data_IF_501637772978
#
_entry.id   IF_501637772978
#
_cell.length_a   1.000
_cell.length_b   1.000
_cell.length_c   1.000
_cell.angle_alpha   90.00
_cell.angle_beta   90.00
_cell.angle_gamma   90.00
#
_symmetry.space_group_name_H-M   'P 1'
#
loop_
_entity.id
_entity.type
_entity.pdbx_description
1 polymer ?
#
# COMPACT_ATOMS: atom_id res chain seq x y z
N UNK A 1 36.99 6.50 -11.20
CA UNK A 1 35.79 5.92 -12.26
C UNK A 1 34.96 4.95 -11.63
N UNK A 2 34.87 4.48 -10.14
CA UNK A 2 34.53 2.96 -9.92
C UNK A 2 33.39 3.50 -8.88
N UNK A 3 33.06 5.35 -8.72
CA UNK A 3 31.60 5.69 -8.25
C UNK A 3 30.88 5.62 -9.28
N UNK A 4 30.89 5.55 -10.38
CA UNK A 4 29.95 6.45 -11.78
C UNK A 4 29.17 5.01 -11.96
N UNK A 5 29.93 3.55 -11.94
CA UNK A 5 29.20 2.56 -12.46
C UNK A 5 28.14 1.74 -11.23
N UNK A 6 28.68 2.07 -10.06
CA UNK A 6 27.67 1.63 -8.86
C UNK A 6 26.75 2.84 -9.05
N UNK A 7 26.38 4.13 -9.20
CA UNK A 7 25.53 4.61 -9.63
C UNK A 7 24.82 4.55 -10.49
N UNK A 8 25.17 4.06 -11.62
CA UNK A 8 24.24 3.86 -12.57
C UNK A 8 23.48 1.76 -12.54
N UNK A 9 24.02 1.24 -11.85
CA UNK A 9 23.91 0.05 -11.60
C UNK A 9 22.72 0.26 -10.14
N UNK A 10 22.64 1.28 -9.40
CA UNK A 10 21.96 1.51 -8.10
C UNK A 10 20.73 1.95 -8.63
N UNK A 11 20.49 2.66 -10.12
CA UNK A 11 19.70 3.32 -10.50
C UNK A 11 18.75 2.31 -11.45
N UNK A 12 19.04 1.26 -12.09
CA UNK A 12 19.04 0.30 -12.71
C UNK A 12 18.28 -0.65 -11.70
N UNK A 13 18.49 -1.47 -10.94
CA UNK A 13 17.81 -1.94 -9.62
C UNK A 13 16.52 -1.20 -8.99
N UNK A 14 16.76 0.14 -8.98
CA UNK A 14 15.63 0.91 -8.15
C UNK A 14 14.64 1.17 -9.14
N UNK A 15 14.72 1.66 -10.61
CA UNK A 15 13.54 1.40 -11.32
C UNK A 15 12.86 0.37 -11.77
N UNK A 16 13.96 -0.99 -11.81
CA UNK A 16 12.89 -2.40 -11.76
C UNK A 16 12.29 -2.64 -10.75
N UNK A 17 12.43 -2.26 -9.68
CA UNK A 17 11.72 -2.37 -8.10
C UNK A 17 10.46 -1.87 -8.20
N UNK A 18 10.27 -0.62 -8.49
CA UNK A 18 9.21 0.38 -9.11
C UNK A 18 8.45 -0.30 -10.07
N UNK A 19 8.99 -0.12 -11.72
CA UNK A 19 7.89 -0.86 -12.15
C UNK A 19 7.46 -2.09 -11.61
N UNK A 20 8.09 -3.04 -11.00
CA UNK A 20 7.76 -4.83 -11.10
C UNK A 20 6.42 -4.27 -9.89
N UNK A 21 6.46 -3.28 -8.78
CA UNK A 21 5.52 -3.49 -8.04
C UNK A 21 4.19 -2.49 -8.35
N UNK A 22 4.23 -1.72 -9.48
CA UNK A 22 3.10 -1.32 -10.11
C UNK A 22 2.40 -1.78 -11.24
N UNK A 23 3.18 -3.08 -12.08
CA UNK A 23 2.52 -3.88 -12.31
C UNK A 23 1.57 -5.07 -11.79
N UNK A 24 2.17 -5.11 -10.91
CA UNK A 24 1.61 -6.45 -10.03
C UNK A 24 0.24 -5.68 -9.48
N UNK A 25 0.63 -4.27 -8.68
CA UNK A 25 -0.71 -4.13 -8.10
C UNK A 25 -2.07 -3.44 -9.28
N UNK A 26 -1.35 -3.09 -10.27
CA UNK A 26 -2.30 -2.89 -11.29
C UNK A 26 -3.31 -4.04 -12.14
N UNK A 27 -2.87 -4.84 -11.92
CA UNK A 27 -4.01 -6.39 -11.83
C UNK A 27 -4.61 -6.53 -11.37
N UNK A 28 -4.61 -6.23 -9.72
CA UNK A 28 -5.03 -6.16 -8.83
C UNK A 28 -6.20 -5.28 -8.49
N UNK A 29 -5.90 -3.90 -8.89
CA UNK A 29 -7.13 -3.02 -9.18
C UNK A 29 -7.64 -2.50 -10.61
N UNK A 30 -7.22 -3.96 -11.34
CA UNK A 30 -8.31 -4.29 -12.64
C UNK A 30 -9.73 -4.79 -12.21
N UNK A 31 -9.74 -5.57 -11.36
CA UNK A 31 -11.03 -6.12 -10.76
C UNK A 31 -11.90 -4.88 -10.69
N UNK A 32 -11.52 -3.77 -9.91
CA UNK A 32 -12.67 -2.97 -9.37
C UNK A 32 -13.15 -2.27 -10.74
N UNK A 33 -12.83 -2.00 -11.96
CA UNK A 33 -13.44 -1.25 -13.13
C UNK A 33 -14.45 -2.31 -14.02
N UNK A 34 -14.15 -3.55 -13.39
CA UNK A 34 -14.49 -4.94 -14.33
C UNK A 34 -15.57 -5.37 -12.97
N UNK A 35 -16.09 -4.95 -11.70
CA UNK A 35 -16.46 -5.53 -10.97
C UNK A 35 -18.13 -6.44 -11.16
N UNK A 36 -18.96 -5.68 -12.10
CA UNK A 36 -19.88 -5.53 -12.43
C UNK A 36 -19.95 -6.25 -13.50
N UNK A 37 -18.92 -6.49 -14.37
CA UNK A 37 -19.02 -7.66 -15.67
C UNK A 37 -18.45 -8.57 -14.83
N UNK A 38 -17.95 -9.11 -13.62
CA UNK A 38 -17.29 -10.73 -12.54
C UNK A 38 -18.62 -11.01 -12.35
N UNK A 39 -19.37 -9.99 -11.61
CA UNK A 39 -20.68 -10.24 -11.29
C UNK A 39 -21.27 -10.81 -12.24
N UNK A 40 -21.86 -10.74 -12.62
CA UNK A 40 -22.54 -11.19 -14.24
C UNK A 40 -22.15 -12.71 -14.99
N UNK A 41 -20.28 -12.76 -14.56
CA UNK A 41 -19.84 -13.78 -15.41
C UNK A 41 -19.73 -14.87 -14.37
N UNK A 42 -18.90 -14.84 -13.16
CA UNK A 42 -19.26 -15.63 -11.92
C UNK A 42 -20.60 -15.66 -10.97
N UNK A 43 -21.32 -14.84 -10.91
CA UNK A 43 -22.79 -15.01 -10.16
C UNK A 43 -23.94 -15.66 -11.05
N UNK A 44 -24.78 -16.58 -10.67
CA UNK A 44 -26.28 -16.92 -10.91
C UNK A 44 -27.08 -15.72 -11.07
N UNK A 45 -27.91 -15.29 -12.23
CA UNK A 45 -29.08 -14.85 -12.34
C UNK A 45 -30.12 -15.30 -11.48
N UNK A 46 -30.79 -14.31 -10.67
CA UNK A 46 -31.63 -14.80 -9.58
C UNK A 46 -33.02 -14.94 -10.71
N UNK A 47 -34.08 -16.51 -10.32
CA UNK A 47 -34.62 -16.08 -11.03
C UNK A 47 -36.31 -15.06 -10.26
N UNK A 48 -35.79 -14.61 -9.31
CA UNK A 48 -36.45 -13.60 -9.10
C UNK A 48 -36.57 -11.99 -9.60
N UNK A 49 -35.95 -11.59 -10.47
CA UNK A 49 -36.25 -10.29 -11.42
C UNK A 49 -36.21 -9.27 -10.52
N UNK A 50 -36.42 -8.84 -9.37
CA UNK A 50 -36.10 -7.89 -8.37
C UNK A 50 -34.74 -7.95 -7.38
N UNK A 51 -34.10 -7.14 -7.63
CA UNK A 51 -33.48 -6.56 -6.39
C UNK A 51 -31.77 -7.53 -7.29
N UNK A 52 -31.53 -8.00 -8.39
CA UNK A 52 -30.48 -9.30 -8.08
C UNK A 52 -29.06 -8.01 -8.69
N UNK A 53 -29.39 -6.75 -9.17
CA UNK A 53 -27.67 -6.10 -9.78
C UNK A 53 -26.78 -5.50 -7.97
N UNK A 54 -28.14 -5.23 -6.70
CA UNK A 54 -27.27 -4.78 -6.03
C UNK A 54 -26.63 -6.28 -5.28
N UNK A 55 -27.27 -7.38 -5.36
CA UNK A 55 -26.78 -8.62 -4.33
C UNK A 55 -25.41 -8.68 -5.35
N UNK A 56 -25.60 -9.06 -6.52
CA UNK A 56 -24.64 -9.42 -6.94
C UNK A 56 -23.55 -8.49 -6.94
N UNK A 57 -23.42 -7.18 -7.09
CA UNK A 57 -22.50 -6.49 -6.78
C UNK A 57 -21.92 -6.38 -5.21
N UNK A 58 -22.69 -6.73 -4.33
CA UNK A 58 -22.37 -6.72 -3.02
C UNK A 58 -21.69 -7.91 -2.53
N UNK A 59 -21.85 -8.99 -3.83
CA UNK A 59 -21.25 -10.46 -3.58
C UNK A 59 -19.77 -10.05 -3.92
N UNK A 60 -19.63 -9.07 -5.33
CA UNK A 60 -18.56 -8.95 -5.85
C UNK A 60 -17.47 -8.24 -4.80
N UNK A 61 -18.05 -7.40 -4.06
CA UNK A 61 -17.22 -6.74 -2.91
C UNK A 61 -17.01 -7.85 -2.20
N UNK A 62 -17.61 -8.36 -1.50
CA UNK A 62 -17.14 -9.20 -0.44
C UNK A 62 -15.91 -10.44 -0.53
N UNK A 63 -16.13 -10.40 -2.29
CA UNK A 63 -14.67 -11.42 -2.55
C UNK A 63 -13.65 -10.16 -3.12
N UNK A 64 -14.00 -9.22 -3.59
CA UNK A 64 -12.70 -8.39 -3.04
C UNK A 64 -11.86 -8.09 -1.89
N UNK A 65 -13.27 -7.55 -1.06
CA UNK A 65 -12.83 -7.39 0.37
C UNK A 65 -12.17 -8.75 1.45
N UNK A 66 -12.61 -10.12 0.44
CA UNK A 66 -11.77 -11.25 0.98
C UNK A 66 -10.50 -11.35 0.66
N UNK A 67 -9.62 -10.93 0.00
CA UNK A 67 -8.40 -10.48 -0.72
C UNK A 67 -7.38 -9.85 0.38
N UNK A 68 -8.00 -8.76 1.53
CA UNK A 68 -7.47 -7.98 2.35
C UNK A 68 -7.51 -8.71 3.36
N UNK A 69 -8.40 -9.85 3.56
CA UNK A 69 -8.52 -10.48 5.00
C UNK A 69 -6.95 -11.31 5.14
N UNK A 70 -6.92 -12.26 3.41
CA UNK A 70 -5.60 -12.52 3.62
C UNK A 70 -4.20 -11.81 3.61
N UNK A 71 -4.10 -10.39 3.47
CA UNK A 71 -3.02 -9.76 3.89
C UNK A 71 -1.91 -9.87 4.89
N UNK A 72 -2.52 -9.78 6.15
CA UNK A 72 -1.79 -9.90 7.44
C UNK A 72 -0.65 -11.02 7.66
N UNK A 73 -2.07 -12.24 6.96
CA UNK A 73 -1.34 -13.35 6.47
C UNK A 73 0.09 -13.49 5.84
N UNK A 74 0.04 -13.00 4.61
CA UNK A 74 1.29 -12.44 3.29
C UNK A 74 1.85 -11.85 4.42
N UNK A 75 1.70 -10.32 4.61
CA UNK A 75 2.69 -9.95 5.92
C UNK A 75 3.44 -10.35 6.42
N UNK A 76 2.82 -11.40 7.30
CA UNK A 76 3.46 -12.62 8.03
C UNK A 76 4.75 -13.52 7.08
N UNK A 77 4.18 -14.06 6.17
CA UNK A 77 4.78 -15.33 5.49
C UNK A 77 6.15 -14.56 4.88
N UNK A 78 5.61 -13.87 4.20
CA UNK A 78 6.86 -13.33 3.38
C UNK A 78 7.64 -12.00 3.54
N UNK A 79 7.44 -11.49 5.29
CA UNK A 79 7.97 -10.94 6.27
C UNK A 79 9.18 -11.20 6.59
N UNK A 80 8.35 -12.37 7.45
CA UNK A 80 9.20 -13.32 7.90
C UNK A 80 10.33 -13.75 6.83
N UNK A 81 10.21 -14.45 5.23
CA UNK A 81 10.87 -14.78 4.70
C UNK A 81 12.05 -13.54 4.34
N UNK A 82 11.55 -12.24 4.41
CA UNK A 82 12.41 -11.33 3.97
C UNK A 82 13.37 -10.92 5.53
N UNK A 83 12.90 -11.04 6.17
CA UNK A 83 13.95 -11.12 7.41
C UNK A 83 14.89 -12.11 7.36
N UNK A 84 14.63 -13.00 7.51
CA UNK A 84 15.10 -14.24 7.45
C UNK A 84 16.16 -14.85 6.15
N UNK A 85 15.62 -14.73 5.03
CA UNK A 85 16.17 -15.35 3.67
C UNK A 85 16.62 -13.73 2.97
N UNK A 86 16.19 -12.79 3.29
CA UNK A 86 16.53 -11.49 2.67
C UNK A 86 15.67 -10.66 2.00
N UNK A 87 15.74 -9.74 1.91
CA UNK A 87 14.71 -8.81 1.09
C UNK A 87 13.98 -9.25 -0.69
N UNK A 88 15.39 -9.15 -1.34
CA UNK A 88 15.19 -9.98 -2.24
C UNK A 88 14.43 -11.20 -2.88
N UNK A 89 14.58 -12.49 -2.13
CA UNK A 89 13.76 -13.54 -1.54
C UNK A 89 12.44 -13.08 -1.25
N UNK A 90 12.31 -12.34 -0.77
CA UNK A 90 10.67 -12.34 -0.25
C UNK A 90 9.89 -11.15 -0.95
N UNK A 91 10.07 -10.54 -1.76
CA UNK A 91 9.54 -9.52 -3.00
C UNK A 91 9.77 -10.62 -4.57
N UNK A 92 10.62 -11.41 -4.84
CA UNK A 92 10.70 -12.68 -6.07
C UNK A 92 9.27 -13.31 -5.33
N UNK A 93 9.40 -13.95 -4.12
CA UNK A 93 8.29 -14.97 -4.23
C UNK A 93 7.28 -14.54 -4.25
N UNK A 94 6.35 -13.28 -3.28
CA UNK A 94 5.54 -12.37 -3.41
C UNK A 94 4.90 -12.42 -5.10
N UNK A 95 5.77 -11.73 -5.71
CA UNK A 95 5.75 -11.58 -7.00
C UNK A 95 4.94 -13.04 -7.86
N UNK A 96 6.05 -14.05 -7.58
CA UNK A 96 5.02 -15.47 -8.19
C UNK A 96 3.59 -15.65 -7.81
N UNK A 97 3.97 -15.47 -6.17
CA UNK A 97 2.40 -15.75 -5.41
C UNK A 97 1.58 -14.80 -6.18
N UNK A 98 1.52 -13.50 -6.88
CA UNK A 98 0.59 -12.42 -7.33
C UNK A 98 0.43 -12.66 -8.99
N UNK A 99 1.61 -13.54 -9.91
CA UNK A 99 1.55 -13.96 -11.10
C UNK A 99 0.58 -15.23 -11.12
N UNK A 100 1.06 -15.79 -10.48
CA UNK A 100 0.74 -17.11 -11.17
C UNK A 100 -1.09 -17.17 -10.79
N UNK A 101 -1.74 -16.97 -9.64
CA UNK A 101 -3.43 -16.65 -9.63
C UNK A 101 -3.96 -16.02 -10.57
N UNK A 102 -3.28 -14.88 -10.86
CA UNK A 102 -3.73 -13.60 -11.61
C UNK A 102 -3.72 -14.18 -13.13
N UNK A 103 -2.88 -14.96 -13.75
CA UNK A 103 -2.70 -15.43 -14.90
C UNK A 103 -3.90 -16.28 -14.72
N UNK A 104 -4.20 -17.62 -13.62
CA UNK A 104 -5.39 -18.04 -13.65
C UNK A 104 -6.77 -17.82 -13.94
N UNK A 105 -6.96 -16.91 -13.35
CA UNK A 105 -8.10 -16.15 -13.57
C UNK A 105 -9.04 -15.74 -14.64
N UNK A 106 -7.60 -15.50 -15.94
CA UNK A 106 -7.73 -14.62 -17.28
C UNK A 106 -8.24 -16.58 -17.96
N UNK A 107 -8.22 -17.60 -17.35
CA UNK A 107 -8.35 -18.64 -17.69
C UNK A 107 -9.71 -19.79 -17.20
N UNK A 108 -10.27 -19.09 -15.84
CA UNK A 108 -11.42 -19.44 -15.15
C UNK A 108 -12.46 -19.78 -15.95
N UNK A 109 -13.27 -20.74 -15.61
CA UNK A 109 -14.81 -20.79 -16.18
C UNK A 109 -15.36 -20.07 -15.47
N UNK A 110 -16.56 -19.72 -16.81
CA UNK A 110 -18.03 -18.73 -16.19
C UNK A 110 -18.67 -19.81 -15.49
N UNK A 111 -19.98 -18.81 -14.62
CA UNK A 111 -21.04 -19.83 -13.99
C UNK A 111 -21.72 -20.80 -14.89
N UNK A 112 -21.71 -20.03 -16.41
CA UNK A 112 -23.02 -20.90 -17.54
C UNK A 112 -21.68 -21.85 -17.88
N UNK A 113 -20.72 -21.98 -17.32
CA UNK A 113 -19.91 -23.37 -17.87
C UNK A 113 -19.67 -24.53 -16.55
N UNK A 114 -19.66 -24.19 -15.62
CA UNK A 114 -18.88 -24.79 -14.34
C UNK A 114 -19.90 -24.66 -13.03
N UNK A 115 -21.10 -23.92 -13.18
CA UNK A 115 -22.01 -23.69 -12.25
C UNK A 115 -20.91 -23.11 -10.61
N UNK A 116 -21.21 -23.46 -9.31
CA UNK A 116 -20.56 -22.87 -8.45
C UNK A 116 -19.62 -22.74 -8.17
N UNK A 117 -18.85 -24.28 -8.97
CA UNK A 117 -17.16 -24.51 -9.00
C UNK A 117 -16.29 -22.66 -9.36
N UNK A 118 -17.15 -22.07 -10.51
CA UNK A 118 -16.11 -20.91 -10.79
C UNK A 118 -16.45 -19.97 -9.64
N UNK A 119 -17.26 -19.47 -8.82
CA UNK A 119 -16.98 -18.34 -7.90
C UNK A 119 -15.91 -19.13 -6.72
N UNK A 120 -16.01 -20.58 -6.37
CA UNK A 120 -15.41 -20.56 -5.94
C UNK A 120 -13.56 -20.85 -6.50
N UNK A 121 -13.58 -20.83 -7.40
CA UNK A 121 -11.84 -20.98 -7.85
C UNK A 121 -11.72 -19.07 -8.02
N UNK A 122 -12.36 -18.44 -8.30
CA UNK A 122 -12.26 -17.09 -8.43
C UNK A 122 -12.11 -16.08 -6.48
N UNK A 123 -12.49 -17.36 -5.88
CA UNK A 123 -12.16 -16.87 -4.60
C UNK A 123 -10.96 -17.46 -3.94
N UNK A 124 -10.66 -18.53 -4.50
CA UNK A 124 -9.37 -19.44 -4.07
C UNK A 124 -8.34 -17.78 -4.66
N UNK A 125 -8.46 -18.06 -5.92
CA UNK A 125 -7.21 -17.18 -6.90
C UNK A 125 -7.07 -15.88 -5.86
N UNK A 126 -8.32 -15.15 -5.61
CA UNK A 126 -8.02 -13.85 -4.54
C UNK A 126 -7.52 -14.03 -3.59
N UNK A 127 -7.89 -14.83 -2.56
CA UNK A 127 -7.32 -15.10 -1.59
C UNK A 127 -5.56 -15.42 -1.43
N UNK A 128 -5.12 -16.14 -2.31
CA UNK A 128 -3.82 -15.84 -2.90
C UNK A 128 -3.33 -14.80 -3.35
N UNK A 129 -3.92 -13.97 -4.09
CA UNK A 129 -3.69 -12.63 -4.50
C UNK A 129 -3.18 -11.46 -2.99
N UNK A 130 -4.30 -12.04 -2.47
CA UNK A 130 -4.40 -11.43 -0.99
C UNK A 130 -2.95 -11.53 -0.26
N UNK A 131 -2.64 -12.93 -0.28
CA UNK A 131 -1.75 -13.47 0.87
C UNK A 131 -0.16 -12.57 -0.25
N UNK A 132 -0.06 -12.56 -1.52
CA UNK A 132 0.80 -12.30 -2.40
C UNK A 132 1.16 -10.42 -1.88
N UNK A 133 -0.18 -9.50 -2.11
CA UNK A 133 0.08 -8.13 -1.49
C UNK A 133 0.34 -7.97 -0.59
N UNK A 134 0.03 -8.78 0.24
CA UNK A 134 0.63 -8.59 2.20
C UNK A 134 2.08 -8.07 2.08
N UNK A 135 2.56 -8.90 1.91
CA UNK A 135 3.83 -9.07 1.69
C UNK A 135 4.86 -8.22 0.48
N UNK A 136 4.51 -7.91 -0.50
CA UNK A 136 4.57 -7.50 -1.28
C UNK A 136 5.00 -5.83 -1.28
N UNK A 137 3.84 -4.73 -1.07
CA UNK A 137 4.35 -3.50 -0.81
C UNK A 137 5.18 -3.32 0.21
N UNK A 138 5.56 -3.46 1.53
CA UNK A 138 6.21 -3.50 2.82
C UNK A 138 7.03 -4.05 2.39
N UNK A 139 7.70 -5.29 1.56
CA UNK A 139 8.96 -5.74 1.20
C UNK A 139 9.84 -4.39 0.30
N UNK A 140 8.92 -4.55 -1.00
CA UNK A 140 9.26 -2.87 -1.51
C UNK A 140 9.62 -1.78 -1.13
N UNK A 141 8.65 -1.52 0.04
CA UNK A 141 9.08 -0.01 0.68
C UNK A 141 10.09 -0.24 1.42
N UNK A 142 10.45 -1.52 2.44
CA UNK A 142 11.68 -1.67 3.18
C UNK A 142 13.18 -1.90 2.27
N UNK A 143 12.64 -2.56 1.20
CA UNK A 143 13.85 -2.79 -0.05
C UNK A 143 14.12 -1.61 -0.35
N UNK A 144 13.60 -0.68 -0.72
CA UNK A 144 13.80 0.75 -1.35
C UNK A 144 14.29 1.52 -0.40
N UNK A 145 14.03 1.80 0.86
CA UNK A 145 14.64 2.66 1.71
C UNK A 145 15.94 2.05 2.43
N UNK A 146 16.20 1.06 2.55
CA UNK A 146 17.19 0.26 3.01
C UNK A 146 18.41 0.53 2.67
N UNK A 147 18.59 0.86 1.00
CA UNK A 147 19.54 0.80 -0.05
C UNK A 147 20.19 2.61 0.12
N UNK A 148 19.38 2.97 0.82
CA UNK A 148 19.45 4.48 0.89
C UNK A 148 19.66 5.74 2.12
N UNK A 149 20.11 6.44 1.81
CA UNK A 149 20.41 7.76 3.40
C UNK A 149 19.05 7.65 4.11
N UNK A 150 18.97 7.61 5.41
CA UNK A 150 17.64 7.75 6.20
C UNK A 150 17.54 9.12 6.19
N UNK A 151 18.24 9.93 5.80
CA UNK A 151 17.40 11.84 5.70
C UNK A 151 16.80 11.80 4.26
N UNK A 152 16.91 11.24 3.33
CA UNK A 152 16.23 10.81 2.54
C UNK A 152 15.06 9.63 2.37
N UNK A 153 14.58 8.88 3.15
CA UNK A 153 13.78 8.24 3.36
C UNK A 153 12.50 8.15 3.09
N UNK A 154 11.94 9.56 3.45
CA UNK A 154 10.31 10.22 2.91
C UNK A 154 10.59 10.24 1.37
N UNK A 155 11.09 10.77 0.28
CA UNK A 155 10.91 10.97 -1.25
C UNK A 155 11.68 9.86 -1.80
N UNK A 156 12.56 8.74 -1.01
CA UNK A 156 12.70 7.13 -2.03
C UNK A 156 11.73 6.15 -0.98
N UNK A 157 10.61 6.17 -0.26
CA UNK A 157 9.67 5.62 0.32
C UNK A 157 8.35 5.72 -0.39
N UNK A 158 8.27 7.23 -0.70
CA UNK A 158 7.26 7.81 -1.14
C UNK A 158 6.82 7.07 -3.11
N UNK A 159 8.30 6.71 -3.57
CA UNK A 159 8.16 5.87 -4.87
C UNK A 159 7.61 4.59 -5.16
N UNK A 160 7.19 4.11 -4.44
CA UNK A 160 7.08 2.72 -4.67
C UNK A 160 5.11 2.92 -4.36
N UNK A 161 4.71 3.56 -3.52
CA UNK A 161 3.58 4.04 -3.33
C UNK A 161 3.12 5.06 -4.91
N UNK A 162 4.17 5.91 -6.02
CA UNK A 162 3.86 6.30 -7.40
C UNK A 162 3.54 5.34 -7.91
N UNK A 163 4.38 4.16 -7.93
CA UNK A 163 3.85 3.00 -9.04
C UNK A 163 3.18 2.28 -8.64
N UNK A 164 2.33 1.95 -7.44
CA UNK A 164 1.16 1.21 -7.15
C UNK A 164 0.31 2.23 -7.42
N UNK A 165 0.01 3.13 -7.80
CA UNK A 165 -0.79 4.30 -8.33
C UNK A 165 -0.52 4.43 -9.68
N UNK A 166 0.55 4.68 -10.06
CA UNK A 166 0.70 4.29 -11.75
C UNK A 166 0.12 2.92 -11.87
N UNK A 167 0.25 2.03 -11.45
CA UNK A 167 -0.58 0.66 -11.34
C UNK A 167 -2.02 0.52 -12.04
N UNK A 168 -2.80 1.21 -10.66
CA UNK A 168 -4.29 1.50 -10.63
C UNK A 168 -4.26 2.07 -11.72
N UNK A 169 -3.78 3.33 -11.94
CA UNK A 169 -4.36 4.21 -13.25
C UNK A 169 -4.18 3.15 -15.20
N UNK A 170 -3.02 2.67 -14.89
CA UNK A 170 -3.37 1.57 -16.09
C UNK A 170 -4.07 0.25 -16.22
N UNK A 171 -4.71 -0.16 -14.75
CA UNK A 171 -5.90 -0.68 -14.66
C UNK A 171 -6.81 -0.38 -14.81
N UNK A 172 -7.77 1.12 -14.80
CA UNK A 172 -8.48 1.81 -14.56
C UNK A 172 -8.44 2.15 -16.35
N UNK A 173 -7.60 2.72 -16.97
CA UNK A 173 -7.34 3.19 -18.54
C UNK A 173 -7.69 1.49 -18.61
N UNK A 174 -7.09 0.66 -18.64
CA UNK A 174 -7.65 -0.67 -19.32
C UNK A 174 -9.18 -1.35 -19.42
N UNK A 175 -9.64 -1.36 -18.61
CA UNK A 175 -10.80 -1.23 -18.27
C UNK A 175 -11.44 -0.06 -19.22
N UNK A 176 -11.44 0.83 -19.23
CA UNK A 176 -12.28 2.19 -19.81
C UNK A 176 -11.95 1.64 -21.48
N UNK A 177 -10.83 1.46 -21.89
CA UNK A 177 -10.34 1.26 -23.10
C UNK A 177 -11.22 -0.24 -23.80
N UNK A 178 -11.38 -1.10 -23.19
CA UNK A 178 -11.89 -2.31 -22.85
C UNK A 178 -13.12 -2.32 -23.59
N UNK A 179 -13.79 -0.93 -22.85
CA UNK A 179 -15.38 -0.91 -22.91
C UNK A 179 -15.85 0.05 -24.02
N UNK A 180 -14.25 1.10 -24.55
CA UNK A 180 -14.53 1.54 -25.59
C UNK A 180 -14.80 0.40 -26.91
N UNK A 181 -13.54 -0.35 -26.97
CA UNK A 181 -13.37 -1.34 -28.16
C UNK A 181 -14.51 -2.44 -28.13
N UNK A 182 -14.71 -2.64 -27.30
CA UNK A 182 -15.77 -4.20 -27.31
C UNK A 182 -17.13 -3.95 -26.90
N UNK A 183 -17.66 -4.32 -27.70
CA UNK A 183 -18.83 -4.53 -27.33
C UNK A 183 -19.64 -5.35 -26.04
N UNK A 184 -20.78 -4.96 -25.26
CA UNK A 184 -21.20 -5.78 -24.00
C UNK A 184 -21.33 -7.11 -24.04
N UNK A 185 -21.62 -8.01 -25.14
CA UNK A 185 -21.51 -9.07 -25.59
C UNK A 185 -19.96 -9.61 -25.19
N UNK A 186 -19.30 -8.89 -25.99
CA UNK A 186 -17.59 -9.55 -26.26
C UNK A 186 -17.14 -9.45 -24.73
N UNK A 187 -16.97 -7.97 -24.31
CA UNK A 187 -17.01 -7.80 -23.11
C UNK A 187 -16.90 -8.81 -21.88
N UNK A 188 -18.64 -9.63 -22.12
CA UNK A 188 -18.62 -10.32 -20.89
C UNK A 188 -18.33 -12.16 -21.62
N UNK A 189 -18.23 -12.04 -22.81
CA UNK A 189 -17.51 -13.60 -23.22
C UNK A 189 -16.29 -13.86 -23.09
N UNK A 190 -15.25 -12.50 -23.49
CA UNK A 190 -13.35 -12.89 -23.59
C UNK A 190 -13.29 -11.75 -23.06
N UNK A 191 -13.43 -10.78 -23.23
CA UNK A 191 -12.91 -9.19 -22.69
C UNK A 191 -12.20 -9.25 -21.31
N UNK A 192 -13.01 -9.56 -20.47
CA UNK A 192 -12.56 -9.60 -19.14
C UNK A 192 -11.22 -10.17 -18.90
N UNK A 193 -10.87 -11.26 -19.54
CA UNK A 193 -9.44 -12.30 -19.68
C UNK A 193 -8.73 -11.86 -20.07
N UNK A 194 -8.69 -10.36 -20.77
CA UNK A 194 -7.20 -10.25 -21.42
C UNK A 194 -6.40 -9.87 -20.33
N UNK A 195 -7.23 -8.35 -19.68
CA UNK A 195 -6.09 -7.89 -18.72
C UNK A 195 -5.64 -9.06 -17.09
N UNK A 196 -6.43 -10.44 -16.99
CA UNK A 196 -5.52 -11.43 -15.92
C UNK A 196 -4.72 -12.00 -16.89
N UNK A 197 -4.63 -12.50 -18.53
CA UNK A 197 -3.72 -12.85 -18.69
C UNK A 197 -2.34 -12.19 -19.04
N UNK A 198 -2.59 -10.77 -18.58
CA UNK A 198 -1.33 -10.10 -18.57
C UNK A 198 -0.36 -10.35 -17.76
N UNK A 199 -1.17 -11.13 -16.75
CA UNK A 199 -0.39 -11.50 -15.40
C UNK A 199 0.72 -12.28 -15.47
N UNK A 200 0.83 -12.78 -16.77
CA UNK A 200 2.16 -13.87 -17.13
C UNK A 200 3.21 -12.66 -16.96
N UNK A 201 3.24 -11.51 -17.44
CA UNK A 201 4.34 -10.75 -17.61
C UNK A 201 4.81 -10.18 -16.08
N UNK A 202 4.24 -10.32 -15.26
CA UNK A 202 4.52 -10.14 -14.21
C UNK A 202 5.48 -11.35 -13.71
N UNK A 203 5.15 -12.36 -14.11
CA UNK A 203 6.07 -13.58 -13.99
C UNK A 203 7.59 -13.87 -14.70
N UNK A 204 7.59 -13.21 -16.08
CA UNK A 204 8.61 -12.53 -16.42
C UNK A 204 9.66 -11.70 -15.80
N UNK A 205 8.91 -10.83 -15.38
CA UNK A 205 9.48 -9.84 -14.57
C UNK A 205 9.93 -10.47 -13.14
N UNK A 206 9.19 -10.96 -12.40
CA UNK A 206 9.69 -11.99 -11.36
C UNK A 206 11.19 -12.72 -11.64
N UNK A 207 11.15 -13.29 -12.76
CA UNK A 207 12.11 -13.61 -13.44
C UNK A 207 13.36 -12.95 -13.49
N UNK A 208 13.31 -11.96 -14.52
CA UNK A 208 14.28 -10.91 -14.35
C UNK A 208 14.63 -10.64 -12.94
N UNK A 209 14.07 -10.34 -12.02
CA UNK A 209 14.61 -10.03 -10.62
C UNK A 209 15.20 -11.27 -9.95
N UNK A 210 14.95 -12.16 -10.42
CA UNK A 210 15.42 -13.56 -9.78
C UNK A 210 16.60 -13.53 -10.25
N UNK A 211 16.76 -13.46 -11.32
CA UNK A 211 18.85 -13.42 -11.86
C UNK A 211 19.46 -12.46 -11.51
N UNK A 212 18.93 -11.07 -11.98
CA UNK A 212 19.91 -9.88 -12.17
C UNK A 212 19.06 -9.03 -10.61
N UNK A 213 18.74 -8.97 -9.53
CA UNK A 213 18.72 -8.68 -8.82
C UNK A 213 19.53 -8.27 -7.60
N UNK A 214 20.33 -7.29 -6.86
CA UNK A 214 21.00 -7.38 -5.82
C UNK A 214 20.80 -7.83 -4.64
N UNK A 215 21.27 -8.78 -3.81
CA UNK A 215 20.87 -8.97 -2.50
C UNK A 215 21.03 -7.98 -2.31
N UNK A 216 20.31 -7.01 -1.24
CA UNK A 216 20.83 -6.68 -0.01
C UNK A 216 21.11 -7.64 1.07
N UNK A 217 22.37 -8.05 1.33
CA UNK A 217 22.25 -8.48 2.61
C UNK A 217 22.61 -7.13 3.60
N UNK A 218 21.35 -7.36 4.33
CA UNK A 218 21.20 -6.86 5.53
C UNK A 218 22.67 -7.69 6.19
N UNK A 219 23.38 -7.25 6.96
CA UNK A 219 24.60 -7.74 7.43
C UNK A 219 24.35 -9.22 8.75
N UNK A 220 23.82 -9.97 7.92
CA UNK A 220 23.73 -11.36 8.26
C UNK A 220 24.82 -11.98 8.38
N UNK A 221 26.09 -11.51 8.10
CA UNK A 221 26.96 -11.73 8.38
C UNK A 221 27.63 -11.50 9.94
N UNK A 222 26.81 -10.56 10.14
CA UNK A 222 27.35 -10.24 12.12
C UNK A 222 26.56 -11.59 12.88
N UNK A 223 25.96 -12.17 12.44
CA UNK A 223 25.50 -13.05 12.97
C UNK A 223 25.91 -14.64 13.23
N UNK A 224 26.62 -15.00 12.18
CA UNK A 224 28.11 -15.73 12.22
C UNK A 224 29.11 -15.86 13.22
N UNK A 225 28.49 -15.44 14.62
CA UNK A 225 30.25 -15.67 15.24
C UNK A 225 29.93 -15.72 16.72
N UNK A 226 28.10 -16.08 16.99
CA UNK A 226 27.81 -16.96 18.38
C UNK A 226 26.86 -17.54 17.99
N UNK A 227 26.76 -18.79 18.77
CA UNK A 227 25.85 -19.62 18.57
C UNK A 227 24.52 -19.98 19.42
N UNK A 228 24.05 -19.06 19.44
CA UNK A 228 22.79 -18.69 20.83
C UNK A 228 22.08 -17.60 19.72
N UNK A 229 20.96 -18.48 19.48
CA UNK A 229 19.16 -17.28 19.05
C UNK A 229 19.23 -17.06 18.03
N UNK A 230 19.00 -17.31 16.75
CA UNK A 230 17.74 -17.44 16.01
C UNK A 230 16.60 -17.10 16.58
N UNK A 231 16.64 -15.86 16.94
CA UNK A 231 15.37 -15.69 17.11
C UNK A 231 14.01 -15.33 16.63
N UNK A 232 13.18 -16.03 16.10
CA UNK A 232 12.11 -16.07 15.17
C UNK A 232 11.47 -14.27 15.16
N UNK A 233 11.85 -13.74 13.91
CA UNK A 233 11.29 -12.47 13.74
C UNK A 233 9.93 -12.19 14.09
N UNK A 234 8.77 -13.34 14.08
CA UNK A 234 7.56 -13.27 14.63
C UNK A 234 7.51 -13.11 16.35
N UNK A 235 8.15 -13.82 16.43
CA UNK A 235 8.68 -13.79 18.42
C UNK A 235 8.64 -12.39 18.29
N UNK A 236 9.97 -12.43 17.81
CA UNK A 236 10.16 -10.61 18.56
C UNK A 236 9.52 -9.18 17.73
N UNK A 237 8.87 -9.11 16.89
CA UNK A 237 7.92 -8.58 16.29
C UNK A 237 6.19 -8.19 17.22
N UNK A 238 6.25 -9.54 18.13
CA UNK A 238 4.75 -9.35 19.10
C UNK A 238 5.35 -9.30 20.86
N UNK A 239 6.98 -8.92 21.26
CA UNK A 239 7.59 -8.23 22.27
C UNK A 239 6.66 -7.57 22.90
N UNK A 240 6.98 -7.74 24.43
CA UNK A 240 6.30 -6.50 24.86
C UNK A 240 7.03 -5.06 24.51
N UNK A 241 8.02 -4.61 24.39
CA UNK A 241 9.08 -3.78 23.57
C UNK A 241 8.25 -3.15 22.39
N UNK A 242 8.02 -4.16 21.44
CA UNK A 242 7.31 -3.82 20.21
C UNK A 242 5.94 -3.42 20.02
N UNK A 243 5.13 -3.99 20.79
CA UNK A 243 3.61 -3.78 21.41
C UNK A 243 2.66 -2.65 20.62
N UNK A 244 3.37 -1.81 21.37
CA UNK A 244 2.62 -0.32 20.84
C UNK A 244 3.35 0.38 19.38
N UNK A 245 4.29 0.38 18.87
CA UNK A 245 4.91 0.29 17.62
C UNK A 245 3.87 -0.29 16.83
N UNK A 246 4.05 -1.80 17.31
CA UNK A 246 2.71 -2.52 16.17
C UNK A 246 1.39 -2.22 16.10
N UNK A 247 0.65 -1.35 17.30
CA UNK A 247 -0.60 -0.98 17.80
C UNK A 247 -0.20 0.33 16.89
N UNK A 248 0.81 1.64 16.96
CA UNK A 248 0.89 2.28 16.55
C UNK A 248 0.28 1.88 14.84
N UNK A 249 1.68 1.13 14.33
CA UNK A 249 1.79 0.76 12.91
C UNK A 249 0.44 0.28 11.97
N UNK A 250 -0.77 -0.51 13.38
CA UNK A 250 -2.05 -0.37 12.67
C UNK A 250 -2.90 0.17 12.33
N UNK A 251 -3.04 1.09 13.55
CA UNK A 251 -3.88 2.28 13.61
C UNK A 251 -3.69 3.29 12.43
N UNK A 252 -2.24 3.92 12.27
CA UNK A 252 -2.04 5.02 11.85
C UNK A 252 -2.13 4.92 10.22
N UNK A 253 -2.24 3.67 9.58
CA UNK A 253 -2.58 3.48 8.21
C UNK A 253 -4.04 4.01 7.81
N UNK A 254 -5.06 3.75 8.34
CA UNK A 254 -6.44 3.64 8.64
C UNK A 254 -6.93 4.50 7.63
N UNK A 255 -6.09 6.05 8.04
CA UNK A 255 -6.52 6.91 6.69
C UNK A 255 -6.12 6.82 6.11
N UNK A 256 -5.02 6.58 5.16
CA UNK A 256 -4.39 5.89 4.39
C UNK A 256 -5.66 4.74 3.35
N UNK A 257 -5.40 3.81 4.09
CA UNK A 257 -6.16 2.74 3.66
C UNK A 257 -7.59 2.82 2.72
N UNK A 258 -8.57 3.58 4.27
CA UNK A 258 -9.81 3.62 3.70
C UNK A 258 -9.75 5.11 3.28
N UNK A 259 -8.97 5.76 3.07
CA UNK A 259 -9.31 7.37 2.68
C UNK A 259 -8.95 6.80 1.19
N UNK A 260 -8.16 6.07 1.03
CA UNK A 260 -7.91 6.12 -0.85
C UNK A 260 -8.95 5.30 -1.32
N UNK A 261 -9.49 4.26 -0.60
CA UNK A 261 -10.53 3.77 -1.38
C UNK A 261 -12.02 4.56 -1.26
N UNK A 262 -12.33 4.83 -0.47
CA UNK A 262 -13.48 5.75 -0.35
C UNK A 262 -13.30 7.02 -1.80
N UNK A 263 -11.91 7.87 -1.18
CA UNK A 263 -11.88 8.69 -2.78
C UNK A 263 -11.99 8.33 -4.12
N UNK A 264 -11.15 7.00 -4.31
CA UNK A 264 -10.70 6.83 -5.31
C UNK A 264 -11.48 5.70 -6.07
N UNK A 265 -11.86 4.78 -5.14
CA UNK A 265 -12.52 3.49 -5.92
C UNK A 265 -13.89 3.96 -5.67
N UNK A 266 -14.36 3.98 -4.07
CA UNK A 266 -15.96 4.20 -4.42
C UNK A 266 -16.63 5.03 -4.86
N UNK A 267 -15.87 6.56 -4.73
CA UNK A 267 -16.21 8.01 -5.10
C UNK A 267 -16.10 7.96 -7.02
N UNK A 268 -15.53 6.96 -7.30
CA UNK A 268 -15.78 6.76 -8.70
C UNK A 268 -17.09 6.29 -9.20
N UNK A 269 -17.75 5.08 -8.45
CA UNK A 269 -18.83 4.53 -8.55
C UNK A 269 -19.84 5.68 -8.02
N UNK A 270 -19.60 6.29 -6.81
CA UNK A 270 -20.93 7.62 -6.44
C UNK A 270 -21.01 8.49 -7.29
N UNK A 271 -20.16 8.86 -8.42
CA UNK A 271 -20.11 9.94 -9.19
C UNK A 271 -20.57 9.53 -10.24
N UNK A 272 -20.79 8.24 -10.86
CA UNK A 272 -21.34 7.62 -11.84
C UNK A 272 -22.95 7.23 -11.71
N UNK A 273 -22.75 6.49 -10.84
CA UNK A 273 -23.97 5.08 -10.64
C UNK A 273 -24.98 5.31 -9.45
N UNK A 274 -24.11 6.20 -8.43
CA UNK A 274 -25.25 6.45 -6.87
C UNK A 274 -25.82 7.23 -7.34
N UNK A 275 -25.22 8.73 -7.76
CA UNK A 275 -25.75 9.76 -7.78
C UNK A 275 -26.80 9.84 -9.00
N UNK A 276 -26.86 9.08 -10.19
CA UNK A 276 -28.00 8.51 -11.20
C UNK A 276 -29.17 8.20 -10.71
N UNK A 277 -29.09 7.64 -9.56
CA UNK A 277 -29.94 6.30 -9.21
C UNK A 277 -31.01 7.74 -8.10
N UNK A 278 -32.18 7.05 -8.20
CA UNK A 278 -33.16 8.32 -7.51
C UNK A 278 -33.20 8.20 -6.27
N UNK A 279 -33.09 9.50 -5.42
CA UNK A 279 -34.21 10.78 -5.74
C UNK A 279 -33.08 11.57 -6.74
N UNK A 280 -32.07 11.87 -6.73
CA UNK A 280 -31.09 12.30 -6.93
C UNK A 280 -31.45 12.95 -8.39
N UNK A 281 -30.54 11.71 -9.14
CA UNK A 281 -30.77 11.95 -10.60
C UNK A 281 -29.57 13.04 -11.32
N UNK A 282 -28.31 13.22 -10.55
CA UNK A 282 -27.21 13.88 -11.03
C UNK A 282 -25.67 13.39 -10.91
N UNK A 283 -26.23 12.70 -12.12
CA UNK A 283 -24.24 12.19 -12.13
C UNK A 283 -23.36 12.97 -12.53
N UNK A 284 -21.83 13.06 -11.77
CA UNK A 284 -21.28 13.77 -12.73
C UNK A 284 -20.86 13.70 -14.11
N UNK A 285 -20.73 14.44 -14.97
CA UNK A 285 -20.66 14.33 -16.33
C UNK A 285 -18.97 13.80 -16.14
N UNK A 286 -18.38 12.23 -16.78
CA UNK A 286 -17.01 12.38 -17.21
C UNK A 286 -16.83 11.43 -16.02
N UNK A 287 -17.11 11.32 -14.67
CA UNK A 287 -17.00 10.69 -13.43
C UNK A 287 -15.43 9.89 -13.34
N UNK A 288 -15.37 8.77 -14.59
CA UNK A 288 -13.93 7.99 -14.78
C UNK A 288 -13.27 9.06 -14.93
N UNK A 289 -13.04 10.20 -15.76
CA UNK A 289 -12.10 10.47 -16.02
C UNK A 289 -11.63 11.62 -14.99
N UNK A 290 -12.87 12.31 -14.24
CA UNK A 290 -12.77 12.97 -13.61
C UNK A 290 -11.72 12.16 -12.15
N UNK A 291 -12.46 11.43 -11.81
CA UNK A 291 -11.41 10.10 -10.96
C UNK A 291 -10.16 10.14 -11.70
N UNK A 292 -9.74 9.81 -12.57
CA UNK A 292 -8.47 9.32 -13.19
C UNK A 292 -7.06 10.60 -13.18
N UNK A 293 -8.21 11.79 -13.62
CA UNK A 293 -7.25 13.03 -13.42
C UNK A 293 -6.86 13.23 -12.38
N UNK A 294 -7.75 13.52 -11.00
CA UNK A 294 -7.59 13.68 -9.88
C UNK A 294 -6.81 13.00 -9.12
N UNK A 295 -6.58 11.36 -9.55
CA UNK A 295 -5.79 10.45 -8.99
C UNK A 295 -4.30 10.73 -9.52
N UNK A 296 -4.14 11.33 -10.82
CA UNK A 296 -3.11 11.46 -11.13
C UNK A 296 -2.19 12.61 -11.07
N UNK A 297 -3.30 13.82 -10.60
CA UNK A 297 -2.86 14.71 -10.78
C UNK A 297 -1.98 15.16 -8.86
N UNK A 298 -3.27 14.66 -8.19
CA UNK A 298 -3.11 15.21 -6.98
C UNK A 298 -2.61 13.86 -5.92
N UNK A 299 -2.14 12.50 -6.84
CA UNK A 299 -1.69 11.30 -5.72
C UNK A 299 -0.30 11.41 -6.61
N UNK A 300 -0.07 11.20 -7.75
CA UNK A 300 0.96 10.44 -8.85
C UNK A 300 2.22 11.81 -8.30
N UNK A 301 1.91 13.11 -8.45
CA UNK A 301 2.34 14.14 -8.60
C UNK A 301 2.99 14.46 -6.69
N UNK A 302 2.08 14.40 -5.69
CA UNK A 302 2.07 15.02 -4.80
C UNK A 302 2.70 14.11 -4.20
N UNK A 303 2.29 12.56 -4.04
CA UNK A 303 3.82 11.95 -3.55
C UNK A 303 4.97 11.69 -3.42
N UNK A 304 5.45 12.21 -4.26
CA UNK A 304 7.67 12.57 -4.12
C UNK A 304 7.18 13.58 -3.27
N UNK A 305 6.75 14.55 -3.76
CA UNK A 305 6.83 15.93 -2.83
C UNK A 305 6.55 16.08 -1.66
N UNK A 306 5.44 15.32 -1.09
CA UNK A 306 5.45 15.03 0.48
C UNK A 306 6.52 14.31 1.09
N UNK A 307 6.73 13.15 0.22
CA UNK A 307 8.21 12.39 1.10
C UNK A 307 9.15 13.43 1.40
N UNK A 308 9.50 14.16 0.37
CA UNK A 308 10.98 15.31 -0.14
C UNK A 308 10.27 16.20 1.01
N UNK A 309 8.79 16.89 1.47
CA UNK A 309 8.64 17.82 2.22
C UNK A 309 8.80 16.70 3.60
N UNK A 310 8.44 16.07 3.84
CA UNK A 310 8.41 15.46 5.31
C UNK A 310 9.83 14.91 5.52
N UNK A 311 10.79 14.68 4.94
CA UNK A 311 12.33 14.98 4.80
C UNK A 311 13.11 16.32 6.15
N UNK A 312 11.83 17.18 5.01
CA UNK A 312 12.44 18.78 6.08
C UNK A 312 12.19 18.96 7.27
N UNK A 313 10.62 18.78 7.37
CA UNK A 313 9.78 19.57 8.39
C UNK A 313 9.47 18.18 9.63
N UNK A 314 9.33 16.72 8.96
CA UNK A 314 9.35 16.00 9.81
C UNK A 314 8.03 15.10 9.45
N UNK A 315 8.37 13.60 9.40
CA UNK A 315 6.94 12.78 9.26
C UNK A 315 6.19 13.24 9.98
N UNK A 316 5.67 13.40 11.19
CA UNK A 316 4.79 13.04 12.02
C UNK A 316 3.98 14.66 11.86
N UNK A 317 4.74 15.59 11.72
CA UNK A 317 3.56 17.12 11.51
C UNK A 317 3.09 16.64 10.44
N UNK A 318 3.55 16.67 8.99
CA UNK A 318 2.88 16.49 7.85
C UNK A 318 2.30 15.60 7.94
N UNK A 319 1.70 14.39 8.49
CA UNK A 319 1.17 13.44 8.38
C UNK A 319 -0.13 14.11 9.26
N UNK A 320 0.35 14.78 10.64
CA UNK A 320 -1.12 15.04 11.45
C UNK A 320 -2.14 16.29 10.69
N UNK A 321 -0.80 17.02 10.28
CA UNK A 321 -1.64 18.48 9.63
C UNK A 321 -2.55 17.77 7.86
N UNK A 322 -1.93 16.60 7.57
CA UNK A 322 -3.02 15.67 6.48
C UNK A 322 -4.18 15.17 6.95
N UNK A 323 -3.91 14.35 7.94
CA UNK A 323 -4.99 13.71 8.61
C UNK A 323 -6.13 14.71 9.10
N UNK A 324 -5.69 16.03 9.66
CA UNK A 324 -6.90 17.04 10.28
C UNK A 324 -7.47 17.27 9.01
N UNK A 325 -6.38 17.67 7.84
CA UNK A 325 -6.97 18.43 7.05
C UNK A 325 -7.68 17.50 5.80
N UNK A 326 -8.03 16.30 5.82
CA UNK A 326 -8.85 14.76 5.36
C UNK A 326 -9.82 14.72 6.28
N UNK A 327 -9.73 15.19 7.27
CA UNK A 327 -11.11 14.82 8.40
C UNK A 327 -12.34 16.28 8.40
N UNK A 328 -11.63 17.62 8.22
CA UNK A 328 -12.46 18.62 7.61
C UNK A 328 -12.91 18.66 6.55
N UNK A 329 -12.06 18.35 5.23
CA UNK A 329 -12.27 18.52 3.90
C UNK A 329 -13.14 17.34 3.90
N UNK A 330 -12.92 15.70 3.85
CA UNK A 330 -13.54 14.93 3.49
C UNK A 330 -15.44 14.73 3.41
N UNK A 331 -15.76 15.61 4.33
CA UNK A 331 -17.20 15.28 4.70
C UNK A 331 -18.00 17.07 2.96
N UNK A 332 -17.00 18.27 3.73
CA UNK A 332 -17.23 19.47 2.63
C UNK A 332 -17.27 18.97 1.11
N UNK A 333 -16.04 17.76 0.75
CA UNK A 333 -15.81 17.37 -0.76
C UNK A 333 -17.11 16.24 -1.53
N UNK A 334 -17.24 15.71 -0.48
CA UNK A 334 -18.55 14.75 -0.50
C UNK A 334 -19.83 15.77 -0.98
N UNK A 335 -20.42 16.74 -0.22
CA UNK A 335 -21.40 17.68 -0.44
C UNK A 335 -20.74 18.46 -1.63
N UNK A 336 -19.95 18.54 -2.38
CA UNK A 336 -19.72 19.35 -3.17
C UNK A 336 -19.43 18.71 -4.57
N UNK A 337 -19.67 17.17 -3.87
CA UNK A 337 -19.41 16.24 -5.66
C UNK A 337 -20.69 15.94 -5.89
N UNK A 338 -21.55 15.57 -4.42
CA UNK A 338 -23.19 15.43 -4.52
C UNK A 338 -24.01 16.40 -5.40
N UNK A 339 -23.69 17.81 -5.77
CA UNK A 339 -23.86 18.62 -6.68
C UNK A 339 -23.86 18.13 -7.86
N UNK A 340 -23.59 16.78 -8.79
CA UNK A 340 -23.21 16.13 -10.46
C UNK A 340 -22.17 17.51 -11.18
N UNK A 341 -21.37 18.72 -10.69
CA UNK A 341 -20.56 18.95 -11.17
C UNK A 341 -19.43 18.68 -11.69
N UNK A 342 -18.91 18.33 -13.00
CA UNK A 342 -18.03 18.05 -13.13
C UNK A 342 -16.33 18.63 -12.65
N UNK A 343 -16.23 19.94 -12.81
CA UNK A 343 -15.38 20.94 -12.32
C UNK A 343 -15.46 20.84 -10.78
N UNK A 344 -15.96 21.44 -10.07
CA UNK A 344 -16.15 21.41 -8.59
C UNK A 344 -15.76 19.82 -7.98
N UNK A 345 -16.49 18.75 -8.69
CA UNK A 345 -15.85 17.29 -8.59
C UNK A 345 -14.37 16.85 -8.58
N UNK A 346 -14.04 17.56 -9.74
CA UNK A 346 -12.31 17.66 -9.83
C UNK A 346 -11.67 18.00 -8.71
N UNK A 347 -11.30 19.47 -8.70
CA UNK A 347 -10.94 20.21 -7.89
C UNK A 347 -11.28 19.61 -5.93
N UNK A 348 -12.38 18.54 -5.66
CA UNK A 348 -12.76 18.34 -4.32
C UNK A 348 -11.40 16.76 -4.16
N UNK A 349 -12.13 16.83 -5.60
CA UNK A 349 -11.10 15.24 -5.20
C UNK A 349 -9.63 15.13 -5.61
N UNK A 350 -9.07 16.23 -6.51
CA UNK A 350 -7.81 16.61 -6.45
C UNK A 350 -7.26 17.11 -4.88
N UNK A 351 -8.18 17.67 -3.97
CA UNK A 351 -7.73 18.16 -2.77
C UNK A 351 -7.70 17.20 -1.65
N UNK A 352 -8.75 16.11 -1.87
CA UNK A 352 -8.33 14.77 -1.10
C UNK A 352 -7.54 14.28 -1.33
N UNK A 353 -7.18 13.73 -2.88
CA UNK A 353 -5.81 12.81 -3.42
C UNK A 353 -4.59 14.03 -2.99
N UNK A 354 -4.49 15.31 -2.75
CA UNK A 354 -3.76 15.94 -2.61
C UNK A 354 -2.74 15.79 -0.64
N UNK A 355 -4.30 15.97 0.19
CA UNK A 355 -4.29 15.91 1.19
C UNK A 355 -3.54 14.03 1.74
N UNK A 356 -4.23 12.94 1.41
CA UNK A 356 -3.44 11.65 1.36
C UNK A 356 -2.22 11.69 1.09
N UNK A 357 -1.95 12.12 -0.27
CA UNK A 357 -0.54 12.18 -0.66
C UNK A 357 0.61 12.69 0.55
N UNK A 358 -0.05 13.98 1.18
CA UNK A 358 0.50 14.27 2.58
C UNK A 358 0.75 13.76 3.32
N UNK A 359 -0.45 12.94 4.02
CA UNK A 359 -0.60 12.01 4.89
C UNK A 359 0.62 10.19 4.12
N UNK A 360 0.32 9.69 3.28
CA UNK A 360 0.83 8.86 2.12
C UNK A 360 2.38 8.51 2.11
N UNK A 361 2.79 9.90 1.78
CA UNK A 361 4.37 9.69 1.47
C UNK A 361 5.15 9.80 2.53
N UNK A 362 5.06 10.51 3.77
CA UNK A 362 5.89 10.20 4.84
C UNK A 362 5.89 9.00 5.75
N UNK A 363 3.90 8.47 5.42
CA UNK A 363 3.91 6.84 6.08
C UNK A 363 5.06 5.83 5.87
N UNK A 364 5.16 5.95 4.62
CA UNK A 364 6.05 4.60 4.31
C UNK A 364 7.57 4.64 4.90
N UNK A 365 8.14 5.72 5.10
CA UNK A 365 9.66 6.44 5.69
C UNK A 365 9.11 5.69 7.47
N UNK A 366 7.75 6.37 8.09
CA UNK A 366 7.78 6.15 8.91
C UNK A 366 7.43 5.14 9.85
N UNK A 367 6.97 3.91 9.10
CA UNK A 367 6.43 2.81 9.01
C UNK A 367 7.90 2.03 9.45
N UNK A 368 8.91 2.11 8.24
CA UNK A 368 10.03 1.82 8.35
C UNK A 368 10.92 2.02 9.79
N UNK A 369 10.96 3.24 9.69
CA UNK A 369 11.41 4.08 11.15
C UNK A 369 11.08 3.47 12.42
N UNK A 370 10.01 2.94 12.64
CA UNK A 370 8.80 2.63 14.08
C UNK A 370 9.55 1.18 14.17
N UNK A 371 11.13 0.43 13.27
CA UNK A 371 11.24 -0.72 13.99
C UNK A 371 12.60 -1.11 13.76
N UNK A 372 13.43 -2.02 14.33
CA UNK A 372 14.36 -2.39 14.02
C UNK A 372 14.99 -3.13 12.81
N UNK A 373 15.73 -3.09 12.20
CA UNK A 373 16.42 -3.78 10.73
C UNK A 373 16.24 -5.41 11.17
N UNK A 374 16.32 -5.94 11.81
CA UNK A 374 16.07 -7.38 12.69
C UNK A 374 14.73 -7.87 12.03
N UNK A 375 13.73 -7.57 12.74
CA UNK A 375 12.55 -7.48 12.39
C UNK A 375 11.36 -6.81 11.61
N UNK A 376 12.31 -5.50 11.07
CA UNK A 376 11.48 -4.49 10.30
C UNK A 376 10.24 -5.04 9.25
N UNK A 377 10.84 -5.57 8.38
CA UNK A 377 9.61 -6.11 7.28
C UNK A 377 8.91 -6.83 7.84
N UNK A 378 8.66 -7.65 8.89
CA UNK A 378 7.47 -8.89 9.66
C UNK A 378 6.83 -7.90 10.53
N UNK A 379 7.22 -6.90 10.86
CA UNK A 379 6.34 -6.16 12.11
C UNK A 379 5.35 -4.69 11.25
N UNK A 380 6.11 -3.92 10.06
CA UNK A 380 5.57 -2.95 9.43
C UNK A 380 4.65 -3.66 8.52
N UNK A 381 4.62 -4.88 8.05
CA UNK A 381 4.02 -5.41 7.08
C UNK A 381 2.62 -5.72 7.56
N UNK A 382 2.83 -6.42 8.77
CA UNK A 382 1.42 -7.06 9.66
C UNK A 382 1.02 -5.70 10.44
N UNK A 383 1.50 -5.14 11.24
CA UNK A 383 0.68 -3.50 10.95
C UNK A 383 -0.15 -2.70 9.90
N UNK A 384 0.62 -2.22 8.81
CA UNK A 384 -0.29 -2.28 7.71
C UNK A 384 -1.16 -3.09 6.87
N UNK A 385 -0.67 -4.33 6.86
CA UNK A 385 -1.90 -4.98 6.51
C UNK A 385 -2.95 -5.39 7.38
N UNK A 386 -2.80 -5.38 8.68
CA UNK A 386 -3.98 -5.26 9.36
C UNK A 386 -4.69 -3.94 9.32
N UNK A 387 -4.47 -3.04 9.18
CA UNK A 387 -5.20 -1.47 8.83
C UNK A 387 -5.75 -1.92 7.51
N UNK A 388 -5.14 -2.44 6.55
CA UNK A 388 -6.09 -2.50 5.43
C UNK A 388 -6.62 -4.11 4.99
N UNK A 389 -6.98 -4.75 5.81
CA UNK A 389 -7.69 -5.83 6.13
C UNK A 389 -9.15 -5.71 6.63
N UNK A 390 -8.82 -4.58 7.59
CA UNK A 390 -10.26 -3.87 8.12
C UNK A 390 -10.92 -2.65 7.88
N UNK A 391 -10.20 -1.92 7.25
CA UNK A 391 -10.53 -0.54 6.83
C UNK A 391 -10.39 -0.82 5.41
N UNK A 392 -9.45 -0.67 4.62
CA UNK A 392 -8.99 -0.81 3.26
C UNK A 392 -9.81 -1.82 2.37
N UNK A 393 -10.44 -2.94 2.76
CA UNK A 393 -10.98 -3.76 1.72
C UNK A 393 -12.70 -3.37 2.18
N UNK A 394 -13.12 -3.15 2.76
CA UNK A 394 -14.51 -2.76 3.60
C UNK A 394 -14.79 -0.94 3.45
N UNK A 395 -14.39 -0.42 3.46
CA UNK A 395 -14.65 1.09 3.46
C UNK A 395 -15.36 1.45 2.39
N UNK A 396 -15.58 0.77 1.51
CA UNK A 396 -16.31 1.21 0.05
C UNK A 396 -18.00 0.56 -0.03
N UNK A 397 -18.12 -0.72 1.24
CA UNK A 397 -19.35 -0.85 1.54
C UNK A 397 -19.40 -0.69 2.26
N UNK A 398 -19.02 0.18 3.40
CA UNK A 398 -19.35 0.63 4.48
C UNK A 398 -19.52 2.20 4.11
N UNK A 399 -19.26 3.13 2.90
CA UNK A 399 -19.36 4.21 2.30
C UNK A 399 -21.05 3.86 1.73
N UNK A 400 -20.91 2.41 0.79
CA UNK A 400 -22.28 2.49 0.50
C UNK A 400 -23.58 2.70 1.56
N UNK A 401 -23.09 1.54 2.58
CA UNK A 401 -24.01 1.10 3.72
C UNK A 401 -24.84 2.39 4.23
N UNK A 402 -23.77 3.79 4.48
CA UNK A 402 -24.12 4.89 4.88
C UNK A 402 -25.03 6.05 3.46
N UNK A 403 -24.78 5.73 2.55
CA UNK A 403 -25.53 6.26 1.19
C UNK A 403 -26.68 6.00 1.81
N UNK A 404 -26.78 4.51 1.21
CA UNK A 404 -28.48 4.06 1.17
C UNK A 404 -29.02 3.81 2.42
N UNK A 405 -28.36 4.03 3.75
CA UNK A 405 -29.31 4.54 4.96
C UNK A 405 -29.70 5.71 5.44
N UNK A 406 -28.38 6.56 5.19
CA UNK A 406 -28.37 7.90 5.46
C UNK A 406 -28.22 9.19 4.82
N UNK A 407 -28.58 8.93 3.67
CA UNK A 407 -28.65 9.64 2.61
C UNK A 407 -27.31 9.94 2.06
N UNK A 408 -26.90 10.80 1.12
CA UNK A 408 -26.06 10.93 -0.18
C UNK A 408 -24.96 11.53 0.14
N UNK A 409 -25.12 12.63 1.10
CA UNK A 409 -23.72 13.16 1.95
C UNK A 409 -22.65 12.27 3.20
N UNK A 410 -23.89 11.68 4.08
CA UNK A 410 -23.37 10.77 4.71
C UNK A 410 -21.95 9.95 4.71
N UNK A 411 -21.50 9.25 3.37
CA UNK A 411 -20.17 8.90 3.70
C UNK A 411 -19.22 9.86 3.78
N UNK A 412 -19.57 10.69 3.59
CA UNK A 412 -18.11 11.89 4.09
C UNK A 412 -18.05 11.72 5.51
N UNK A 413 -18.60 11.29 6.56
CA UNK A 413 -18.28 11.16 7.96
C UNK A 413 -16.80 10.24 8.08
N UNK A 414 -16.69 9.14 7.40
CA UNK A 414 -15.62 7.91 7.72
C UNK A 414 -14.82 9.01 7.68
N UNK A 415 -14.50 10.11 6.94
CA UNK A 415 -12.96 10.98 6.67
C UNK A 415 -12.43 11.52 8.11
N UNK A 416 -13.41 11.49 8.81
CA UNK A 416 -13.14 12.29 10.26
C UNK A 416 -13.03 11.06 11.50
N UNK A 417 -13.67 10.21 11.33
CA UNK A 417 -13.45 8.98 12.02
C UNK A 417 -12.08 8.09 11.74
N UNK A 418 -11.57 8.22 9.87
CA UNK A 418 -10.50 7.27 9.79
C UNK A 418 -9.47 8.68 10.44
N UNK A 419 -9.35 9.67 10.55
CA UNK A 419 -8.57 11.03 10.72
C UNK A 419 -8.34 10.58 12.00
N UNK A 420 -9.35 10.60 12.92
CA UNK A 420 -9.17 10.51 14.67
C UNK A 420 -8.49 9.45 14.97
N UNK A 421 -8.65 7.83 14.10
CA UNK A 421 -8.14 6.63 14.68
C UNK A 421 -6.58 6.67 14.39
N UNK A 422 -6.89 7.76 13.09
CA UNK A 422 -5.04 7.73 12.56
C UNK A 422 -4.36 8.39 13.44
N UNK A 423 -4.98 9.49 13.61
CA UNK A 423 -3.81 10.43 14.92
C UNK A 423 -3.60 9.95 15.80
N UNK A 424 -4.67 9.33 16.51
CA UNK A 424 -4.64 7.98 18.00
C UNK A 424 -3.39 7.21 17.42
N UNK A 425 -3.37 6.83 16.56
CA UNK A 425 -2.06 5.88 16.42
C UNK A 425 -1.04 6.28 16.09
N UNK A 426 -0.48 7.94 15.51
CA UNK A 426 0.57 8.67 15.32
C UNK A 426 1.04 8.57 16.94
N UNK A 427 0.04 8.85 17.88
CA UNK A 427 0.61 9.86 18.86
C UNK A 427 1.07 8.50 20.13
N UNK A 428 0.13 7.17 19.77
CA UNK A 428 0.27 6.45 20.96
C UNK A 428 1.21 6.16 21.20
N UNK A 429 2.66 5.95 20.33
CA UNK A 429 3.98 5.74 20.86
C UNK A 429 4.49 6.46 21.86
N UNK A 430 4.14 7.60 21.70
CA UNK A 430 4.48 9.43 22.15
C UNK A 430 3.77 9.06 23.62
N UNK A 431 2.55 8.94 23.46
CA UNK A 431 1.96 9.04 25.10
C UNK A 431 2.52 8.22 25.89
N UNK A 432 2.99 6.69 25.34
CA UNK A 432 2.56 5.93 26.22
C UNK A 432 4.48 5.33 26.59
N UNK A 433 5.01 5.83 25.61
CA UNK A 433 6.37 5.58 25.96
C UNK A 433 7.51 6.23 26.14
N UNK A 434 7.07 7.37 26.82
CA UNK A 434 7.85 8.21 27.24
C UNK A 434 8.01 7.61 29.24
N UNK A 435 7.53 6.96 29.48
CA UNK A 435 8.12 6.50 31.10
C UNK A 435 9.37 5.66 31.23
N UNK A 436 10.16 5.16 30.64
CA UNK A 436 11.10 4.36 30.57
C UNK A 436 12.67 4.92 29.84
N UNK A 437 13.47 6.23 30.37
CA UNK A 437 14.58 6.53 30.16
C UNK A 437 14.81 7.95 30.66
N UNK A 438 15.55 7.87 31.64
CA UNK A 438 16.08 9.45 32.47
C UNK A 438 16.16 10.38 31.38
N UNK A 439 16.24 11.66 31.78
CA UNK A 439 17.09 13.08 32.07
C UNK A 439 18.53 13.24 30.94
N UNK A 440 16.96 14.22 30.26
CA UNK A 440 18.37 14.79 29.00
C UNK A 440 17.79 15.88 28.27
N UNK A 441 18.03 17.21 28.44
CA UNK A 441 17.15 18.62 27.66
C UNK A 441 16.98 18.16 26.57
N UNK A 442 15.90 18.51 25.71
CA UNK A 442 15.29 18.88 24.62
C UNK A 442 15.98 19.14 23.57
N UNK A 443 16.01 18.07 22.27
CA UNK A 443 16.21 18.59 20.95
C UNK A 443 15.56 18.02 19.97
N UNK A 444 14.71 18.23 19.49
CA UNK A 444 13.90 16.96 18.17
C UNK A 444 14.64 16.42 17.38
N UNK A 445 14.12 15.30 17.36
CA UNK A 445 14.56 14.02 16.04
C UNK A 445 15.72 13.53 15.90
N UNK A 446 16.01 12.43 16.59
CA UNK A 446 17.39 11.25 16.54
C UNK A 446 17.38 10.24 17.33
N UNK A 447 16.73 9.44 16.87
CA UNK A 447 16.25 7.62 17.41
C UNK A 447 17.45 6.76 16.51
N UNK A 448 18.57 7.75 15.62
CA UNK A 448 19.33 6.69 14.90
C UNK A 448 20.87 7.42 14.71
N UNK A 449 20.70 8.81 15.32
CA UNK A 449 22.35 9.46 15.38
C UNK A 449 23.18 9.07 16.95
N UNK A 450 22.78 8.66 17.62
CA UNK A 450 23.77 8.25 18.62
C UNK A 450 23.90 6.89 18.53
N UNK A 451 23.34 5.68 17.75
CA UNK A 451 24.37 4.85 17.59
C UNK A 451 25.08 4.67 16.93
N UNK A 452 25.16 5.58 15.88
CA UNK A 452 26.60 6.34 14.64
C UNK A 452 27.70 6.98 15.55
N UNK A 453 27.56 7.65 16.72
CA UNK A 453 28.50 8.45 17.58
C UNK A 453 29.13 7.46 18.13
N UNK A 454 28.86 6.28 18.71
CA UNK A 454 29.15 4.81 19.12
C UNK A 454 30.13 4.48 18.46
N UNK A 455 29.33 3.84 17.00
CA UNK A 455 30.77 3.42 15.92
C UNK A 455 32.20 4.05 16.04
N UNK A 456 31.64 5.47 15.80
CA UNK A 456 32.94 5.91 15.19
C UNK A 456 34.17 6.74 16.63
N UNK A 457 33.56 6.53 17.89
CA UNK A 457 34.28 6.09 19.45
C UNK A 457 35.08 4.92 19.39
N UNK A 458 34.89 3.65 18.72
CA UNK A 458 35.50 2.42 18.28
C UNK A 458 36.29 2.65 17.42
N UNK A 459 36.60 3.13 16.17
CA UNK A 459 38.04 2.92 15.39
C UNK A 459 38.68 4.00 15.24
N UNK A 460 38.80 4.94 16.22
CA UNK A 460 40.33 5.87 16.04
C UNK A 460 41.56 4.93 16.40
N UNK A 461 42.24 4.88 15.78
CA UNK A 461 43.23 3.87 16.50
C UNK A 461 44.02 4.75 17.64
N UNK A 462 44.51 3.88 18.21
CA UNK A 462 45.16 4.41 19.65
C UNK A 462 46.57 5.00 19.38
N UNK A 463 46.90 6.37 19.07
CA UNK A 463 47.97 6.83 18.92
C UNK A 463 48.75 7.38 20.15
N UNK A 464 49.14 6.00 21.29
CA UNK A 464 49.70 6.41 22.22
C UNK A 464 51.35 5.72 22.58
N UNK A 465 52.09 6.81 22.25
CA UNK A 465 53.17 6.86 23.24
C UNK A 465 54.26 5.81 22.87
N UNK A 466 54.95 5.47 22.16
CA UNK A 466 56.60 4.96 22.97
C UNK A 466 57.65 5.60 22.99
N UNK A 467 57.88 6.35 23.94
CA UNK A 467 59.27 7.14 24.35
C UNK A 467 59.98 5.77 25.27
N UNK A 468 61.15 4.97 24.34
CA UNK A 468 62.30 4.87 25.34
C UNK A 468 63.01 3.82 24.75
N UNK A 469 64.20 4.22 24.17
CA UNK A 469 65.28 3.47 23.64
C UNK A 469 66.04 3.84 24.25
N UNK A 470 66.70 2.63 24.99
CA UNK A 470 68.59 2.98 25.39
C UNK A 470 69.52 3.19 24.28
N UNK A 471 70.25 3.85 24.22
CA UNK A 471 71.59 3.89 23.45
C UNK A 471 72.58 2.72 24.12
N UNK A 472 72.95 2.08 23.19
CA UNK A 472 74.30 1.02 23.84
C UNK A 472 75.27 0.70 22.25
N UNK A 473 75.95 1.41 22.52
CA UNK A 473 77.02 1.06 21.69
C UNK A 473 78.01 0.89 20.73
#
# INVERSE_FOLDING_TARGET
MASSTTLHFSYANFSHSLCLSSLSLSLSYYFVPTTDIIAQVFFPESPSGEDDNNSNLLKSFIIFGGAFVMRPIGGLVIGYTGDKHGRKQALTKSLFLMAIPTTCMGFLPTYKQAGWISPVLLCVCRLLQGISVGGQLPASLVYTVEQRDPSTWGYYGSLPMVAANCGSLLGNLCGAFLRQILNEEQLLKFGWRIPFMSGILIAFVAMYLKIHGDDVHTNANVYDSDDSKITNPIRVAFRKENRLALLSTTFAPFLWGGGFYISFVWMAIYMDELLDSPPTSNPVPYAFWVNAMSMFLGMTFMLPLAGFISDKIGRLKLMTFAAIGLGIMGPIVVIIISQGKAFPAFLGQFLLGTLLSFYGGPLCAWLVESFSPEVRLTSASLGYDLAHATVGGFSPAMATALFNNHGITSPGILYPILASISIFGLYLRYCCGGRGSGSGNGESGGGVANDLELQEQQTKPDTGASKDLPEVS
#
